data_IF_104140959313
#
_entry.id   IF_104140959313
#
_cell.length_a   1.000
_cell.length_b   1.000
_cell.length_c   1.000
_cell.angle_alpha   90.00
_cell.angle_beta   90.00
_cell.angle_gamma   90.00
#
_symmetry.space_group_name_H-M   'P 1'
#
loop_
_entity.id
_entity.type
_entity.pdbx_description
1 polymer ?
#
# COMPACT_ATOMS: atom_id res chain seq x y z
N UNK A 1 40.71 25.31 44.88
CA UNK A 1 40.67 25.93 43.79
C UNK A 1 40.59 24.68 43.03
N UNK A 2 41.77 24.20 42.16
CA UNK A 2 41.95 22.68 41.59
C UNK A 2 40.59 21.86 41.70
N UNK A 3 39.99 21.48 43.19
CA UNK A 3 39.45 20.61 43.09
C UNK A 3 37.81 20.90 42.78
N UNK A 4 37.57 22.19 43.11
CA UNK A 4 36.58 22.68 42.52
C UNK A 4 36.13 22.73 40.70
N UNK A 5 37.27 22.68 40.31
CA UNK A 5 37.42 22.78 38.87
C UNK A 5 37.20 21.24 37.94
N UNK A 6 37.95 20.67 38.56
CA UNK A 6 37.35 19.09 38.81
C UNK A 6 36.17 18.98 38.61
N UNK A 7 35.38 19.13 39.85
CA UNK A 7 33.90 18.73 39.90
C UNK A 7 33.36 19.24 38.74
N UNK A 8 33.35 20.51 38.43
CA UNK A 8 32.61 21.50 37.45
C UNK A 8 32.86 20.36 36.33
N UNK A 9 33.95 20.48 35.86
CA UNK A 9 34.20 19.86 34.64
C UNK A 9 33.24 18.32 34.46
N UNK A 10 33.47 17.44 35.73
CA UNK A 10 33.06 16.31 35.95
C UNK A 10 31.28 16.03 35.69
N UNK A 11 30.51 17.60 36.08
CA UNK A 11 29.19 17.50 36.01
C UNK A 11 28.72 18.22 35.07
N UNK A 12 29.58 19.02 34.49
CA UNK A 12 29.64 19.44 33.09
C UNK A 12 29.42 18.01 31.81
N UNK A 13 30.08 17.31 31.83
CA UNK A 13 30.35 15.62 31.24
C UNK A 13 29.12 15.03 31.47
N UNK A 14 28.88 15.06 33.07
CA UNK A 14 27.58 14.15 33.12
C UNK A 14 26.24 14.89 32.62
N UNK A 15 26.01 15.91 33.06
CA UNK A 15 24.63 16.80 32.31
C UNK A 15 24.89 16.60 30.40
N UNK A 16 26.05 16.70 29.87
CA UNK A 16 25.93 16.49 28.72
C UNK A 16 25.53 15.10 28.01
N UNK A 17 26.31 14.00 28.75
CA UNK A 17 26.19 12.95 28.50
C UNK A 17 24.77 12.31 29.04
N UNK A 18 23.77 13.06 30.01
CA UNK A 18 22.84 12.99 30.01
C UNK A 18 21.64 13.33 29.48
N UNK A 19 21.74 14.69 28.72
CA UNK A 19 21.36 14.76 27.75
C UNK A 19 21.56 14.21 26.00
N UNK A 20 22.79 13.50 25.84
CA UNK A 20 22.79 12.35 25.00
C UNK A 20 22.05 11.19 25.04
N UNK A 21 22.05 10.99 26.05
CA UNK A 21 21.42 9.68 26.57
C UNK A 21 19.88 9.82 26.71
N UNK A 22 18.97 11.30 26.86
CA UNK A 22 17.93 11.07 26.62
C UNK A 22 17.22 11.32 25.01
N UNK A 23 18.23 10.94 24.43
CA UNK A 23 17.50 9.79 23.23
C UNK A 23 17.50 11.17 21.82
N UNK A 24 18.35 12.47 21.75
CA UNK A 24 18.35 13.15 21.00
C UNK A 24 19.45 12.45 19.85
N UNK A 25 19.00 11.36 19.32
CA UNK A 25 20.50 10.37 18.63
C UNK A 25 20.65 11.79 16.60
N UNK A 26 20.71 12.69 17.29
CA UNK A 26 21.70 13.57 15.72
C UNK A 26 22.23 12.63 14.67
N UNK A 27 22.24 11.59 15.07
CA UNK A 27 22.91 10.82 13.71
C UNK A 27 21.57 9.74 13.30
N UNK A 28 20.88 9.57 14.31
CA UNK A 28 19.89 8.49 13.72
C UNK A 28 18.84 9.21 13.18
N UNK A 29 18.55 10.17 13.62
CA UNK A 29 17.09 11.55 13.05
C UNK A 29 17.87 12.01 11.76
N UNK A 30 19.11 12.13 11.33
CA UNK A 30 19.87 12.73 9.75
C UNK A 30 20.06 11.65 9.21
N UNK A 31 20.25 10.29 9.94
CA UNK A 31 20.30 9.17 8.37
C UNK A 31 18.91 8.62 8.57
N UNK A 32 17.54 8.63 9.21
CA UNK A 32 16.50 8.53 8.78
C UNK A 32 16.12 9.25 7.82
N UNK A 33 16.24 10.43 8.19
CA UNK A 33 15.97 11.49 7.22
C UNK A 33 16.26 11.87 5.46
N UNK A 34 17.51 11.02 5.73
CA UNK A 34 18.21 11.26 4.65
C UNK A 34 17.88 9.98 3.82
N UNK A 35 17.25 8.46 4.49
CA UNK A 35 16.69 7.40 4.14
C UNK A 35 15.61 7.95 3.44
N UNK A 36 14.81 9.00 4.38
CA UNK A 36 13.29 9.01 3.96
C UNK A 36 13.38 9.75 2.71
N UNK A 37 14.19 10.47 2.21
CA UNK A 37 14.18 11.74 1.15
C UNK A 37 15.14 10.97 -0.34
N UNK A 38 15.48 9.87 0.18
CA UNK A 38 15.95 8.60 -1.09
C UNK A 38 14.87 8.11 -1.15
N UNK A 39 13.94 7.83 -0.34
CA UNK A 39 12.83 6.53 -0.91
C UNK A 39 11.92 7.52 -1.24
N UNK A 40 11.69 8.86 -0.77
CA UNK A 40 10.87 10.13 -1.57
C UNK A 40 11.62 10.28 -3.16
N UNK A 41 12.63 10.36 -3.17
CA UNK A 41 13.48 10.53 -4.48
C UNK A 41 13.07 9.58 -5.44
N UNK A 42 13.47 8.65 -4.87
CA UNK A 42 13.08 7.34 -5.95
C UNK A 42 12.03 6.94 -6.31
N UNK A 43 10.87 6.91 -5.26
CA UNK A 43 8.94 6.77 -5.38
C UNK A 43 8.58 7.92 -6.61
N UNK A 44 9.17 8.99 -6.48
CA UNK A 44 9.09 10.27 -7.91
C UNK A 44 9.59 9.55 -9.05
N UNK A 45 11.04 9.05 -9.05
CA UNK A 45 11.35 8.92 -10.37
C UNK A 45 10.63 7.35 -11.07
N UNK A 46 10.40 6.58 -9.39
CA UNK A 46 9.86 5.31 -10.40
C UNK A 46 8.36 5.65 -10.80
N UNK A 47 7.42 7.26 -10.64
CA UNK A 47 6.54 7.64 -10.86
C UNK A 47 6.75 8.15 -12.60
N UNK A 48 7.66 8.57 -12.47
CA UNK A 48 8.06 9.63 -13.76
C UNK A 48 8.27 8.54 -15.04
N UNK A 49 9.17 7.28 -14.67
CA UNK A 49 9.15 6.35 -14.94
C UNK A 49 8.16 5.51 -15.78
N UNK A 50 7.10 5.20 -14.47
CA UNK A 50 5.64 4.44 -15.29
C UNK A 50 4.74 5.42 -16.01
N UNK A 51 4.63 6.69 -15.59
CA UNK A 51 4.54 7.59 -16.63
C UNK A 51 4.48 7.47 -18.34
N UNK A 52 6.36 7.62 -18.05
CA UNK A 52 6.59 7.63 -19.64
C UNK A 52 6.20 6.20 -20.15
N UNK A 53 6.21 4.86 -19.76
CA UNK A 53 6.05 3.88 -19.91
C UNK A 53 4.75 3.49 -20.63
N UNK A 54 3.66 4.16 -19.50
CA UNK A 54 2.43 4.32 -19.97
C UNK A 54 2.42 5.31 -21.58
N UNK A 55 2.88 6.25 -22.09
CA UNK A 55 3.05 6.81 -23.01
C UNK A 55 3.26 6.30 -24.17
N UNK A 56 4.57 5.22 -24.12
CA UNK A 56 5.23 4.69 -24.89
C UNK A 56 3.94 3.49 -25.61
N UNK A 57 3.55 3.17 -24.88
CA UNK A 57 2.36 2.20 -24.56
C UNK A 57 1.37 2.03 -25.18
N UNK A 58 1.08 3.65 -25.20
CA UNK A 58 -0.28 4.35 -25.42
C UNK A 58 0.20 4.45 -27.30
N UNK A 59 1.04 4.85 -27.88
CA UNK A 59 2.17 5.20 -28.78
C UNK A 59 1.86 3.36 -29.45
N UNK A 60 2.50 2.91 -28.96
CA UNK A 60 2.71 0.88 -30.05
C UNK A 60 1.24 1.08 -29.37
N UNK A 61 0.08 0.95 -29.11
CA UNK A 61 -1.31 0.71 -29.30
C UNK A 61 -1.68 1.62 -30.50
N UNK A 62 -1.47 2.83 -30.35
CA UNK A 62 -2.37 3.41 -31.71
C UNK A 62 -1.52 3.06 -33.07
N UNK A 63 0.32 2.66 -32.94
CA UNK A 63 1.19 2.18 -34.13
C UNK A 63 0.01 0.81 -34.67
N UNK A 64 -0.32 0.33 -33.52
CA UNK A 64 -0.93 -1.42 -34.17
C UNK A 64 -2.27 -0.90 -34.69
N UNK A 65 -3.26 -0.15 -34.25
CA UNK A 65 -4.08 -0.09 -34.29
C UNK A 65 -4.24 0.58 -35.95
N UNK A 66 -3.44 1.21 -36.62
CA UNK A 66 -3.09 1.51 -37.80
C UNK A 66 -2.49 0.85 -38.96
N UNK A 67 -2.05 -0.03 -38.49
CA UNK A 67 -0.94 -1.43 -39.09
C UNK A 67 -2.34 -2.33 -39.42
N UNK A 68 -3.10 -2.13 -40.15
CA UNK A 68 -4.30 -2.72 -40.24
C UNK A 68 -4.37 -4.23 -40.80
N UNK A 69 -3.60 -4.83 -40.24
CA UNK A 69 -3.47 -6.78 -40.47
C UNK A 69 -4.68 -7.06 -40.10
N UNK A 70 -5.02 -6.82 -38.55
CA UNK A 70 -5.63 -7.14 -37.48
C UNK A 70 -7.36 -7.25 -37.82
N UNK A 71 -8.26 -8.61 -37.97
CA UNK A 71 -9.46 -8.67 -38.14
C UNK A 71 -9.79 -7.96 -37.28
N UNK A 72 -11.51 -7.72 -37.48
CA UNK A 72 -12.73 -7.04 -36.46
C UNK A 72 -12.79 -8.04 -35.44
N UNK A 73 -12.48 -9.32 -35.61
CA UNK A 73 -12.41 -10.68 -34.43
C UNK A 73 -11.39 -10.45 -33.35
N UNK A 74 -10.10 -10.35 -34.24
CA UNK A 74 -8.82 -10.37 -33.05
C UNK A 74 -8.68 -9.00 -32.41
N UNK A 75 -9.28 -7.83 -32.89
CA UNK A 75 -9.55 -6.76 -31.79
C UNK A 75 -10.47 -6.54 -30.76
N UNK A 76 -11.25 -7.43 -31.29
CA UNK A 76 -12.48 -7.58 -29.94
C UNK A 76 -11.32 -8.65 -28.94
N UNK A 77 -10.97 -9.83 -29.82
CA UNK A 77 -10.42 -10.80 -28.59
C UNK A 77 -9.08 -9.61 -27.81
N UNK A 78 -8.32 -9.19 -28.70
CA UNK A 78 -7.24 -8.77 -27.88
C UNK A 78 -8.23 -7.87 -26.88
N UNK A 79 -8.83 -6.80 -26.86
CA UNK A 79 -9.96 -6.09 -25.62
C UNK A 79 -10.21 -6.80 -24.59
N UNK A 80 -11.00 -7.86 -25.15
CA UNK A 80 -11.51 -8.87 -24.41
C UNK A 80 -10.05 -9.09 -23.21
N UNK A 81 -9.17 -9.51 -23.70
CA UNK A 81 -7.88 -9.72 -23.09
C UNK A 81 -6.77 -9.15 -22.10
N UNK A 82 -7.04 -7.79 -22.97
CA UNK A 82 -6.65 -6.72 -22.13
C UNK A 82 -7.62 -6.12 -20.44
N UNK A 83 -8.72 -6.40 -21.18
CA UNK A 83 -9.90 -6.39 -19.70
C UNK A 83 -9.25 -7.50 -18.66
N UNK A 84 -9.30 -8.42 -19.00
CA UNK A 84 -9.02 -9.79 -17.75
C UNK A 84 -7.86 -9.40 -17.42
N UNK A 85 -6.45 -9.28 -18.31
CA UNK A 85 -5.53 -9.08 -17.47
C UNK A 85 -5.11 -7.82 -16.46
N UNK A 86 -5.82 -6.85 -16.95
CA UNK A 86 -5.90 -5.49 -15.90
C UNK A 86 -5.54 -4.07 -16.50
N UNK A 87 -5.07 -4.49 -17.89
CA UNK A 87 -4.65 -3.47 -18.05
C UNK A 87 -5.31 -1.96 -18.43
N UNK A 88 -6.31 -2.55 -18.63
CA UNK A 88 -7.64 -1.48 -19.56
C UNK A 88 -8.31 -0.67 -18.00
N UNK A 89 -8.76 1.02 -18.30
CA UNK A 89 -10.08 1.29 -16.97
C UNK A 89 -10.95 0.19 -16.55
N UNK A 90 -11.23 0.17 -15.72
CA UNK A 90 -12.57 -0.32 -15.12
C UNK A 90 -13.31 0.50 -13.99
N UNK A 91 -14.78 0.55 -14.89
CA UNK A 91 -15.87 1.35 -14.12
C UNK A 91 -16.77 0.56 -13.67
N UNK A 92 -17.10 0.74 -12.47
CA UNK A 92 -18.20 0.30 -12.00
C UNK A 92 -18.61 0.65 -10.47
N UNK A 93 -19.93 0.43 -9.64
CA UNK A 93 -20.58 0.45 -8.64
C UNK A 93 -19.09 -0.62 -7.79
N UNK A 94 -18.80 0.24 -6.17
CA UNK A 94 -17.59 -0.43 -5.64
C UNK A 94 -17.68 0.07 -3.95
N UNK A 95 -16.61 -0.94 -3.41
CA UNK A 95 -16.32 -0.73 -2.02
C UNK A 95 -15.02 -0.43 -2.10
N UNK A 96 -14.84 0.97 -0.66
CA UNK A 96 -13.33 1.31 -0.82
C UNK A 96 -13.09 0.59 1.11
N UNK A 97 -12.11 0.31 1.01
CA UNK A 97 -11.71 0.12 2.69
C UNK A 97 -10.51 0.70 3.14
N UNK A 98 -10.79 1.39 4.18
CA UNK A 98 -9.32 2.02 4.56
C UNK A 98 -9.00 1.86 5.77
N UNK A 99 -8.23 1.16 6.00
CA UNK A 99 -7.01 0.78 7.16
C UNK A 99 -6.04 2.22 7.74
N UNK A 100 -5.90 2.49 8.81
CA UNK A 100 -5.37 3.22 9.55
C UNK A 100 -4.53 3.11 10.95
N UNK A 101 -3.28 3.15 10.91
CA UNK A 101 -2.88 3.26 12.52
C UNK A 101 -3.52 3.80 13.78
N UNK A 102 -3.06 2.78 14.73
CA UNK A 102 -3.79 3.51 16.27
C UNK A 102 -2.94 4.99 16.45
N UNK A 103 -4.04 5.61 16.94
CA UNK A 103 -3.25 6.85 17.34
C UNK A 103 -1.95 6.91 18.23
N UNK A 104 -1.18 7.78 18.12
CA UNK A 104 -0.21 7.54 18.81
C UNK A 104 0.20 7.52 19.93
N UNK A 105 -0.93 7.57 20.81
CA UNK A 105 -1.05 7.65 22.58
C UNK A 105 -2.37 6.52 22.28
N UNK A 106 -2.63 5.35 21.66
CA UNK A 106 -3.49 4.49 21.72
C UNK A 106 -3.12 3.98 23.24
N UNK A 107 -3.91 3.55 23.70
CA UNK A 107 -4.03 2.51 25.06
C UNK A 107 -4.99 1.79 24.99
N UNK A 108 -4.81 0.47 25.59
CA UNK A 108 -5.83 -0.82 25.96
C UNK A 108 -6.94 -0.63 26.12
N UNK A 109 -8.52 -0.72 24.88
CA UNK A 109 -9.93 -1.02 26.06
C UNK A 109 -9.79 -1.60 27.55
N UNK A 110 -10.90 -1.38 28.15
CA UNK A 110 -11.10 -2.33 28.85
C UNK A 110 -11.04 -3.58 28.77
N UNK A 111 -10.62 -4.54 29.77
CA UNK A 111 -10.49 -5.79 29.28
C UNK A 111 -9.61 -6.52 28.39
N UNK A 112 -8.41 -5.82 27.89
CA UNK A 112 -7.63 -6.26 26.98
C UNK A 112 -6.07 -5.64 27.40
N UNK A 113 -5.08 -6.53 26.74
CA UNK A 113 -3.83 -6.24 27.74
C UNK A 113 -3.26 -4.91 27.07
N UNK A 114 -2.43 -4.53 27.67
CA UNK A 114 -1.40 -3.26 27.23
C UNK A 114 -0.79 -3.28 25.71
N UNK A 115 -0.77 -3.04 25.12
CA UNK A 115 -0.49 -2.93 23.59
C UNK A 115 0.98 -3.47 23.26
N UNK A 116 1.80 -3.53 22.95
CA UNK A 116 2.94 -3.89 22.06
C UNK A 116 3.04 -3.09 21.03
N UNK A 117 4.12 -2.01 20.43
CA UNK A 117 4.28 -1.33 19.29
C UNK A 117 3.69 -1.64 18.03
N UNK A 118 3.82 -3.32 17.95
CA UNK A 118 3.51 -3.53 16.46
C UNK A 118 1.73 -3.89 16.59
N UNK A 119 1.45 -4.08 17.85
CA UNK A 119 -0.46 -3.87 17.84
C UNK A 119 -1.38 -2.35 17.50
N UNK A 120 -0.57 -1.92 17.55
CA UNK A 120 -0.60 -0.19 16.91
C UNK A 120 -0.57 -0.15 15.64
N UNK A 121 0.25 -1.02 14.52
CA UNK A 121 0.38 -0.57 13.07
C UNK A 121 -0.55 -1.83 12.06
N UNK A 122 -0.63 -0.82 11.41
CA UNK A 122 -1.27 -2.17 9.97
C UNK A 122 -0.04 -3.00 9.65
N UNK A 123 -0.02 -4.15 9.24
CA UNK A 123 0.78 -4.99 8.65
C UNK A 123 0.16 -5.67 7.47
N UNK A 124 1.20 -5.92 6.50
CA UNK A 124 1.00 -6.75 5.41
C UNK A 124 0.22 -7.32 5.13
N UNK A 125 -0.09 -8.24 6.03
CA UNK A 125 -1.39 -9.53 6.23
C UNK A 125 -3.13 -9.11 6.27
N UNK A 126 -3.06 -7.65 6.96
CA UNK A 126 -4.24 -7.05 7.68
C UNK A 126 -4.89 -6.81 5.60
N UNK A 127 -3.55 -5.84 5.27
CA UNK A 127 -3.81 -5.54 3.42
C UNK A 127 -4.49 -6.41 2.66
N UNK A 128 -3.27 -7.75 2.75
CA UNK A 128 -3.59 -8.94 2.26
C UNK A 128 -4.76 -9.53 2.54
N UNK A 129 -5.48 -9.44 3.09
CA UNK A 129 -6.79 -9.81 4.27
C UNK A 129 -7.95 -8.94 3.81
N UNK A 130 -7.81 -7.91 3.29
CA UNK A 130 -8.66 -7.04 2.61
C UNK A 130 -8.74 -7.34 1.37
N UNK A 131 -7.37 -7.09 0.61
CA UNK A 131 -7.75 -7.81 -0.80
C UNK A 131 -7.99 -8.96 -1.18
N UNK A 132 -7.74 -10.11 -0.50
CA UNK A 132 -8.05 -11.35 -1.04
C UNK A 132 -9.44 -11.33 -0.75
N UNK A 133 -10.38 -10.72 0.57
CA UNK A 133 -11.67 -10.92 0.58
C UNK A 133 -12.77 -10.44 -0.23
N UNK A 134 -12.43 -9.45 -0.64
CA UNK A 134 -12.62 -8.84 -2.25
C UNK A 134 -12.84 -9.64 -3.28
N UNK A 135 -11.57 -9.99 -3.65
CA UNK A 135 -11.74 -11.02 -4.68
C UNK A 135 -12.29 -12.23 -4.36
N UNK A 136 -12.51 -12.69 -3.23
CA UNK A 136 -12.84 -13.96 -2.76
C UNK A 136 -14.70 -13.50 -3.35
N UNK A 137 -15.40 -12.23 -3.13
CA UNK A 137 -16.35 -11.37 -3.27
C UNK A 137 -16.90 -11.32 -4.92
N UNK A 138 -16.22 -11.54 -5.68
CA UNK A 138 -16.09 -11.14 -6.83
C UNK A 138 -15.61 -9.80 -7.33
N UNK A 139 -14.83 -9.14 -6.67
CA UNK A 139 -13.97 -7.80 -7.59
C UNK A 139 -13.99 -8.07 -8.53
N UNK A 140 -14.00 -7.41 -9.83
CA UNK A 140 -13.86 -7.64 -11.27
C UNK A 140 -12.43 -6.68 -11.34
N UNK A 141 -11.84 -6.13 -10.34
CA UNK A 141 -10.77 -4.79 -10.01
C UNK A 141 -10.57 -4.57 -8.81
N UNK A 142 -9.21 -4.38 -8.46
CA UNK A 142 -8.66 -4.12 -6.97
C UNK A 142 -7.84 -3.09 -7.38
N UNK A 143 -7.83 -2.23 -6.50
CA UNK A 143 -6.68 -0.85 -6.47
C UNK A 143 -6.13 -0.86 -5.16
N UNK A 144 -5.08 -0.66 -4.58
CA UNK A 144 -4.34 -0.30 -3.24
C UNK A 144 -3.93 1.26 -3.74
N UNK A 145 -4.43 2.21 -2.78
CA UNK A 145 -4.34 3.93 -2.94
C UNK A 145 -4.23 3.55 -4.53
N UNK A 146 -3.65 4.71 -5.34
CA UNK A 146 -3.68 4.71 -6.68
C UNK A 146 -3.64 3.50 -7.57
N UNK A 147 -2.56 2.25 -7.30
CA UNK A 147 -2.04 1.30 -7.70
C UNK A 147 -2.94 -0.05 -8.17
N UNK A 148 -3.32 -0.09 -9.37
CA UNK A 148 -4.26 -1.24 -9.96
C UNK A 148 -4.00 -2.74 -9.87
N UNK A 149 -3.88 -3.41 -8.86
CA UNK A 149 -3.60 -4.68 -8.87
C UNK A 149 -4.15 -5.90 -10.09
N UNK A 150 -3.12 -6.60 -10.66
CA UNK A 150 -3.22 -7.77 -11.25
C UNK A 150 -2.87 -8.82 -10.97
N UNK A 151 -3.00 -10.13 -11.13
CA UNK A 151 -2.47 -11.75 -10.38
C UNK A 151 -0.82 -11.49 -10.47
N UNK A 152 0.21 -10.77 -10.91
CA UNK A 152 1.05 -11.03 -10.55
C UNK A 152 1.41 -9.80 -9.44
N UNK A 153 0.64 -8.96 -9.11
CA UNK A 153 0.66 -7.71 -8.19
C UNK A 153 0.99 -8.68 -6.57
N UNK A 154 1.83 -7.97 -5.92
CA UNK A 154 2.17 -7.92 -4.53
C UNK A 154 1.90 -7.17 -3.31
N UNK A 155 1.09 -7.06 -2.25
CA UNK A 155 1.36 -6.39 -0.96
C UNK A 155 2.98 -6.57 -0.41
N UNK A 156 3.95 -5.40 -0.63
CA UNK A 156 4.74 -6.02 0.69
C UNK A 156 4.87 -4.62 2.11
N UNK A 157 4.78 -4.96 2.73
CA UNK A 157 5.56 -3.82 3.85
C UNK A 157 6.99 -3.94 4.00
N UNK A 158 7.40 -3.15 4.06
CA UNK A 158 9.12 -2.44 4.93
C UNK A 158 8.72 -1.69 6.22
N UNK A 159 9.01 -2.56 7.00
CA UNK A 159 8.99 -1.73 8.49
C UNK A 159 7.33 -1.38 8.85
N UNK A 160 7.00 -0.68 8.68
CA UNK A 160 5.53 0.23 9.06
C UNK A 160 5.09 0.66 7.72
N UNK A 161 5.98 0.52 6.33
CA UNK A 161 5.38 1.34 4.79
C UNK A 161 5.02 0.23 4.40
N UNK A 162 3.98 0.47 3.02
CA UNK A 162 3.92 -0.04 2.24
C UNK A 162 4.87 0.12 1.04
N UNK A 163 5.09 -1.16 -0.06
CA UNK A 163 5.83 -0.61 -1.21
C UNK A 163 4.78 -1.62 -2.31
N UNK A 164 4.16 -0.79 -3.33
CA UNK A 164 3.80 -1.82 -4.20
C UNK A 164 4.19 -0.70 -5.46
N UNK A 165 4.70 -1.79 -6.34
CA UNK A 165 5.25 -1.16 -7.77
C UNK A 165 6.82 -0.17 -7.84
N UNK A 166 7.24 -0.49 -6.52
CA UNK A 166 8.12 0.47 -6.38
C UNK A 166 8.10 1.91 -5.62
N UNK A 167 6.68 2.07 -5.27
CA UNK A 167 6.24 3.18 -4.63
C UNK A 167 6.21 2.81 -3.22
N UNK A 168 6.07 4.20 -2.19
CA UNK A 168 6.21 4.09 -0.71
C UNK A 168 5.07 4.59 -0.35
N UNK A 169 3.94 3.95 0.39
CA UNK A 169 2.61 4.42 0.98
C UNK A 169 2.73 4.20 2.47
N UNK A 170 2.42 5.37 2.54
CA UNK A 170 1.86 5.41 4.63
C UNK A 170 0.67 5.11 5.19
N UNK A 171 -0.21 4.64 6.09
CA UNK A 171 -1.05 4.59 6.69
C UNK A 171 -2.16 6.12 6.53
N UNK A 172 -3.13 6.66 6.05
CA UNK A 172 -4.25 5.34 5.66
C UNK A 172 -4.52 4.53 4.49
N UNK A 173 -4.44 3.64 4.51
CA UNK A 173 -4.42 2.82 3.47
C UNK A 173 -5.66 2.71 2.88
N UNK A 174 -5.86 3.14 1.38
CA UNK A 174 -7.42 2.99 0.88
C UNK A 174 -7.50 1.41 -0.21
N UNK A 175 -8.16 0.51 -0.14
CA UNK A 175 -8.63 -0.28 -0.87
C UNK A 175 -9.49 -0.08 -1.26
N UNK A 176 -9.64 -0.35 -2.85
CA UNK A 176 -10.83 -0.16 -4.02
C UNK A 176 -11.46 -1.57 -4.76
N UNK A 177 -12.33 -1.64 -4.55
CA UNK A 177 -12.48 -2.75 -5.26
C UNK A 177 -14.00 -2.58 -6.26
N UNK A 178 -13.96 -2.55 -7.34
CA UNK A 178 -15.36 -2.89 -8.19
C UNK A 178 -15.91 -3.69 -8.31
N UNK A 179 -17.02 -3.93 -7.99
CA UNK A 179 -17.67 -5.26 -7.97
C UNK A 179 -18.98 -4.97 -7.72
N UNK A 180 -19.72 -6.36 -7.09
CA UNK A 180 -21.32 -6.26 -6.87
C UNK A 180 -21.21 -5.84 -5.37
N UNK A 181 -21.23 -4.75 -4.39
CA UNK A 181 -21.45 -3.82 -3.62
C UNK A 181 -21.78 -4.98 -2.49
N UNK A 182 -23.11 -5.55 -2.66
CA UNK A 182 -23.49 -6.71 -1.43
C UNK A 182 -22.60 -7.92 -1.08
N UNK A 183 -22.05 -8.37 -2.24
CA UNK A 183 -21.23 -9.60 -2.26
C UNK A 183 -19.78 -9.08 -1.97
N UNK A 184 -19.50 -8.30 -1.85
CA UNK A 184 -17.88 -7.41 -1.70
C UNK A 184 -17.67 -7.44 0.14
N UNK A 185 -19.10 -6.83 0.35
CA UNK A 185 -18.95 -6.55 2.24
C UNK A 185 -19.56 -7.69 2.39
N UNK A 186 -19.92 -8.70 2.10
CA UNK A 186 -20.42 -10.22 2.71
C UNK A 186 -19.37 -10.65 2.87
N UNK A 187 -18.38 -10.88 1.67
CA UNK A 187 -16.81 -11.30 1.86
C UNK A 187 -16.49 -10.78 3.00
N UNK A 188 -15.77 -9.41 3.04
CA UNK A 188 -14.90 -8.65 4.09
C UNK A 188 -15.41 -9.17 5.26
N UNK A 189 -16.90 -9.16 5.82
CA UNK A 189 -17.51 -9.50 6.52
C UNK A 189 -17.92 -11.09 7.13
N UNK A 190 -17.23 -11.89 6.36
CA UNK A 190 -16.78 -13.28 6.26
C UNK A 190 -15.77 -14.23 6.68
N UNK A 191 -14.69 -13.11 6.11
CA UNK A 191 -13.48 -12.95 6.02
C UNK A 191 -12.47 -13.28 8.09
N UNK A 192 -12.21 -14.84 8.29
CA UNK A 192 -11.74 -14.76 9.22
C UNK A 192 -10.49 -13.73 10.00
N UNK A 193 -9.53 -13.37 8.87
CA UNK A 193 -8.67 -12.65 8.89
C UNK A 193 -8.77 -11.38 9.72
N UNK A 194 -10.11 -10.57 8.52
CA UNK A 194 -10.32 -9.49 8.60
C UNK A 194 -11.16 -9.54 10.58
N UNK A 195 -11.69 -10.76 10.92
CA UNK A 195 -12.44 -10.82 11.93
C UNK A 195 -11.70 -10.31 13.14
N UNK A 196 -10.56 -11.06 13.14
CA UNK A 196 -8.83 -11.32 13.67
C UNK A 196 -8.48 -9.30 13.72
N UNK A 197 -8.78 -9.06 12.94
CA UNK A 197 -8.20 -7.36 12.87
C UNK A 197 -8.78 -6.43 13.24
N UNK A 198 -10.58 -6.70 13.39
CA UNK A 198 -11.21 -6.31 13.86
C UNK A 198 -11.30 -6.03 15.87
N UNK A 199 -10.64 -7.93 16.30
CA UNK A 199 -10.66 -7.48 17.57
C UNK A 199 -9.48 -6.61 17.73
N UNK A 200 -8.39 -6.04 16.79
CA UNK A 200 -7.41 -5.07 17.04
C UNK A 200 -7.98 -3.90 16.60
N UNK A 201 -8.84 -3.50 16.44
CA UNK A 201 -9.56 -2.09 16.00
C UNK A 201 -10.14 -2.11 17.19
N UNK A 202 -11.29 -2.87 17.79
CA UNK A 202 -11.92 -2.75 18.94
C UNK A 202 -10.91 -2.69 20.56
N UNK A 203 -9.60 -3.51 20.25
CA UNK A 203 -9.19 -3.66 21.72
C UNK A 203 -7.80 -2.09 21.42
N UNK A 204 -7.52 -1.59 20.49
CA UNK A 204 -6.34 -0.96 20.34
C UNK A 204 -6.67 0.61 19.77
N UNK A 205 -7.94 0.93 19.00
CA UNK A 205 -8.57 1.49 18.03
C UNK A 205 -7.58 2.49 16.58
N UNK A 206 -7.45 0.70 16.25
CA UNK A 206 -7.11 1.21 14.87
C UNK A 206 -8.14 1.45 13.84
N UNK A 207 -7.55 2.00 12.52
CA UNK A 207 -8.86 2.53 11.48
C UNK A 207 -9.04 1.49 10.76
N UNK A 208 -10.48 1.24 10.76
CA UNK A 208 -11.65 0.32 10.08
C UNK A 208 -12.46 0.72 9.65
N UNK A 209 -12.62 1.38 8.42
CA UNK A 209 -13.79 2.35 7.64
C UNK A 209 -14.03 1.26 6.26
N UNK A 210 -15.43 1.07 6.23
CA UNK A 210 -16.11 0.42 4.77
C UNK A 210 -16.89 1.37 4.11
N UNK A 211 -17.00 2.41 3.22
CA UNK A 211 -17.40 2.80 2.32
C UNK A 211 -18.10 2.61 1.15
N UNK A 212 -19.74 2.08 0.86
CA UNK A 212 -19.94 1.68 -0.59
C UNK A 212 -19.89 3.07 -1.36
N UNK A 213 -19.16 2.93 -2.42
CA UNK A 213 -19.33 3.73 -3.59
C UNK A 213 -20.12 4.15 -4.66
N UNK A 214 -20.99 4.83 -5.32
CA UNK A 214 -21.58 4.93 -6.74
C UNK A 214 -20.01 4.09 -7.75
N UNK A 215 -20.43 4.88 -8.91
CA UNK A 215 -19.89 4.35 -10.10
C UNK A 215 -18.02 5.19 -9.74
N UNK A 216 -17.41 3.98 -9.38
CA UNK A 216 -15.83 4.59 -9.75
C UNK A 216 -15.16 4.04 -10.64
N UNK A 217 -14.38 5.08 -11.22
CA UNK A 217 -13.50 3.97 -12.39
C UNK A 217 -11.54 3.85 -11.59
N UNK A 218 -11.38 2.65 -11.94
CA UNK A 218 -10.37 2.25 -11.60
C UNK A 218 -8.92 2.60 -12.69
N UNK A 219 -7.66 2.66 -12.85
CA UNK A 219 -6.80 3.01 -13.68
C UNK A 219 -6.68 1.74 -14.40
N UNK A 220 -6.21 1.14 -15.42
CA UNK A 220 -5.72 -0.20 -15.88
C UNK A 220 -3.97 -0.28 -15.42
N UNK A 221 -3.44 -1.42 -15.36
CA UNK A 221 -2.38 -1.68 -14.95
C UNK A 221 -1.35 -1.03 -14.99
N UNK A 222 -0.59 -0.41 -15.05
CA UNK A 222 0.55 0.72 -15.91
C UNK A 222 1.94 -0.14 -15.55
N UNK A 223 2.73 -0.73 -14.62
CA UNK A 223 3.60 -1.71 -13.81
C UNK A 223 4.18 -2.70 -15.16
N UNK A 224 5.16 -2.92 -14.87
CA UNK A 224 5.82 -3.91 -15.97
C UNK A 224 5.46 -4.95 -15.24
N UNK A 225 5.00 -6.07 -16.32
CA UNK A 225 4.71 -7.44 -16.58
C UNK A 225 6.19 -8.16 -17.08
N UNK A 226 7.25 -8.34 -15.86
CA UNK A 226 8.33 -9.10 -16.92
C UNK A 226 8.37 -10.81 -16.65
N UNK A 227 7.79 -11.46 -17.30
CA UNK A 227 7.25 -13.00 -17.00
C UNK A 227 8.46 -13.62 -17.67
N UNK A 228 9.71 -14.01 -16.95
CA UNK A 228 10.85 -14.55 -17.44
C UNK A 228 10.40 -16.31 -17.45
N UNK A 229 9.47 -16.83 -17.29
CA UNK A 229 9.44 -18.30 -16.89
C UNK A 229 8.22 -18.79 -17.61
N UNK A 230 7.19 -17.55 -18.57
CA UNK A 230 5.52 -17.96 -18.76
C UNK A 230 5.82 -18.01 -20.04
N UNK A 231 5.73 -19.08 -20.73
CA UNK A 231 5.72 -19.45 -22.39
C UNK A 231 3.78 -19.55 -22.51
N UNK A 232 3.61 -18.80 -23.88
CA UNK A 232 2.16 -19.18 -24.28
C UNK A 232 1.59 -20.89 -24.66
N UNK A 233 0.77 -20.72 -23.90
CA UNK A 233 0.81 -22.32 -24.32
C UNK A 233 -0.43 -22.54 -25.53
N UNK A 234 -0.10 -23.01 -26.58
CA UNK A 234 -0.76 -23.51 -27.68
C UNK A 234 -2.34 -23.98 -27.83
#
# INVERSE_FOLDING_TARGET
>A
MLTAAVFALAGLIFVTSANTAKGTNIRTDASLLKLSDLIQQRSEKNAALEESAASVRGDIDSLAQRDNGSTKAEAAKLKALERTAGTTELSGAAVSVTLDDAPPNATASPGYPDPQPNDLVIHQQDLQAVVNALWQGGAKGVKVMDQRLISTSAVRCVGNTLILQGRVYSPPYKITAVGDPGALRRALDASPAIQNYLLYVKAYGLGWKVDENGAVTLPGYSGTVDLHYAEPVE
#
